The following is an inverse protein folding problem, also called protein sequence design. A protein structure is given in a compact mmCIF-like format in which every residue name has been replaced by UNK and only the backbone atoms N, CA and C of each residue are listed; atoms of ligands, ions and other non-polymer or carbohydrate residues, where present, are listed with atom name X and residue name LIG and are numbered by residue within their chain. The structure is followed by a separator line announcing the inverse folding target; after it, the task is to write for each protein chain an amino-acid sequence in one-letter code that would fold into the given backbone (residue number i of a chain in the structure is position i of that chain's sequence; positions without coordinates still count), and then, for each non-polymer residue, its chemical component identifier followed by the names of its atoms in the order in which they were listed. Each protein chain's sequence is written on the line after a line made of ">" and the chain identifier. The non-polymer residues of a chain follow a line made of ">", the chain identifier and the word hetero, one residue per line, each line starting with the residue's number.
data_IF_637225236206
#
_entry.id   IF_637225236206
#
_cell.length_a   1.000
_cell.length_b   1.000
_cell.length_c   1.000
_cell.angle_alpha   90.00
_cell.angle_beta   90.00
_cell.angle_gamma   90.00
#
_symmetry.space_group_name_H-M   'P 1'
#
loop_
_entity.id
_entity.type
_entity.pdbx_description
1 polymer ?
#
# COMPACT_ATOMS: atom_id res chain seq x y z
N UNK A 1 10.62 20.08 0.45
CA UNK A 1 9.27 19.72 1.18
C UNK A 1 8.16 19.72 0.63
N UNK A 2 7.45 21.39 1.12
CA UNK A 2 6.21 21.10 0.41
C UNK A 2 5.70 20.93 -0.68
N UNK A 3 5.80 20.82 -2.11
CA UNK A 3 5.94 20.47 -3.22
C UNK A 3 5.64 19.08 -3.44
N UNK A 4 6.65 18.66 -2.61
CA UNK A 4 6.38 16.41 -2.56
C UNK A 4 5.05 16.47 -1.89
N UNK A 5 5.18 16.90 -0.23
CA UNK A 5 3.83 16.73 0.44
C UNK A 5 2.52 17.24 -0.53
N UNK A 6 2.37 17.74 -1.27
CA UNK A 6 1.17 18.72 -2.11
C UNK A 6 1.23 17.90 -3.54
N UNK A 7 2.38 16.92 -3.53
CA UNK A 7 2.48 16.65 -5.05
C UNK A 7 1.83 14.74 -4.24
N UNK A 8 1.68 14.52 -3.27
CA UNK A 8 1.57 13.49 -2.42
C UNK A 8 0.11 13.16 -2.63
N UNK A 9 -0.60 14.77 -2.28
CA UNK A 9 -2.20 14.69 -1.82
C UNK A 9 -2.98 14.31 -2.76
N UNK A 10 -2.80 14.00 -3.70
CA UNK A 10 -3.45 13.05 -4.87
C UNK A 10 -3.22 11.83 -5.01
N UNK A 11 -1.84 11.42 -5.18
CA UNK A 11 -2.01 9.94 -5.18
C UNK A 11 -2.68 9.14 -3.80
N UNK A 12 -2.03 9.72 -2.42
CA UNK A 12 -2.73 9.57 -1.42
C UNK A 12 -4.13 9.27 -1.41
N UNK A 13 -4.89 10.40 -2.09
CA UNK A 13 -6.32 10.52 -2.35
C UNK A 13 -7.31 9.35 -2.96
N UNK A 14 -6.33 9.42 -3.69
CA UNK A 14 -7.16 8.38 -5.03
C UNK A 14 -6.50 6.83 -4.29
N UNK A 15 -5.30 6.49 -3.72
CA UNK A 15 -5.73 5.20 -2.74
C UNK A 15 -6.50 5.25 -1.39
N UNK A 16 -6.70 6.18 -1.17
CA UNK A 16 -7.60 6.66 0.05
C UNK A 16 -9.40 6.18 -0.20
N UNK A 17 -9.52 6.48 -1.58
CA UNK A 17 -10.73 6.62 -1.91
C UNK A 17 -10.63 4.54 -2.55
N UNK A 18 -9.86 4.56 -3.12
CA UNK A 18 -10.22 3.00 -3.35
C UNK A 18 -9.94 2.25 -2.27
N UNK A 19 -9.07 2.55 -1.22
CA UNK A 19 -8.94 1.53 -0.17
C UNK A 19 -9.99 1.49 0.46
N UNK A 20 -10.86 2.61 0.85
CA UNK A 20 -12.18 2.90 1.36
C UNK A 20 -13.19 2.01 1.03
N UNK A 21 -12.96 2.33 -0.24
CA UNK A 21 -14.25 1.27 -0.74
C UNK A 21 -13.85 -0.07 -1.01
N UNK A 22 -12.83 -0.58 -1.12
CA UNK A 22 -12.47 -2.19 -0.44
C UNK A 22 -13.38 -2.63 0.92
N UNK A 23 -12.78 -1.50 1.91
CA UNK A 23 -13.35 -1.32 3.13
C UNK A 23 -14.74 -1.63 3.36
N UNK A 24 -15.31 -1.07 2.18
CA UNK A 24 -17.02 -1.31 2.24
C UNK A 24 -17.32 -2.07 1.48
N UNK A 25 -16.96 -2.56 0.55
CA UNK A 25 -17.01 -4.12 -0.71
C UNK A 25 -16.82 -5.15 0.50
N UNK A 26 -16.06 -5.53 1.49
CA UNK A 26 -15.43 -7.16 1.47
C UNK A 26 -15.54 -6.42 3.14
N UNK A 27 -16.18 -8.13 3.88
CA UNK A 27 -16.24 -8.05 5.25
C UNK A 27 -15.00 -8.44 5.42
N UNK A 28 -13.79 -7.66 6.21
CA UNK A 28 -12.77 -7.93 6.93
C UNK A 28 -12.75 -8.36 7.93
N UNK A 29 -14.43 -8.23 9.01
CA UNK A 29 -14.59 -8.57 10.58
C UNK A 29 -14.54 -7.67 10.69
N UNK A 30 -15.58 -7.35 12.11
CA UNK A 30 -16.12 -6.28 13.32
C UNK A 30 -15.06 -5.83 13.63
N UNK A 31 -13.84 -6.23 13.98
CA UNK A 31 -12.62 -5.63 14.32
C UNK A 31 -11.74 -5.13 13.66
N UNK A 32 -11.76 -5.34 12.41
CA UNK A 32 -11.18 -4.98 11.20
C UNK A 32 -10.82 -2.84 11.13
N UNK A 33 -9.20 -2.45 10.50
CA UNK A 33 -9.75 -0.95 10.51
C UNK A 33 -8.53 -0.50 9.42
N UNK A 34 -8.78 -0.01 8.87
CA UNK A 34 -8.63 0.86 7.98
C UNK A 34 -7.65 1.95 8.18
N UNK A 35 -6.03 1.90 8.02
CA UNK A 35 -5.45 2.93 8.87
C UNK A 35 -4.60 3.56 7.53
N UNK A 36 -5.00 4.99 6.31
CA UNK A 36 -4.53 5.48 6.13
C UNK A 36 -3.44 6.36 6.19
N UNK A 37 -2.33 6.72 5.83
CA UNK A 37 -1.22 7.13 6.43
C UNK A 37 0.16 7.90 5.15
N UNK A 38 0.12 9.12 5.60
CA UNK A 38 1.41 9.46 4.59
C UNK A 38 3.03 9.22 5.59
N UNK A 39 3.95 8.45 5.23
CA UNK A 39 5.32 8.32 5.80
C UNK A 39 6.32 9.04 5.25
N UNK A 40 7.36 9.32 6.39
CA UNK A 40 8.38 9.86 5.86
C UNK A 40 9.60 8.97 7.00
N UNK A 41 10.54 8.34 5.69
CA UNK A 41 11.54 7.64 6.57
C UNK A 41 12.48 7.43 6.07
N UNK A 42 13.70 7.27 6.29
CA UNK A 42 14.83 7.32 5.73
C UNK A 42 15.61 5.67 5.92
N UNK A 43 15.62 5.65 4.63
CA UNK A 43 16.47 4.66 3.97
C UNK A 43 18.18 5.01 3.83
N UNK A 44 18.67 3.92 3.43
CA UNK A 44 20.40 3.71 2.97
C UNK A 44 20.53 4.12 2.28
N UNK A 45 19.79 4.65 0.87
CA UNK A 45 19.46 5.59 -0.39
C UNK A 45 19.05 6.70 -0.34
N UNK A 46 18.43 7.39 0.95
CA UNK A 46 17.91 8.69 0.99
C UNK A 46 16.32 8.07 2.10
N UNK A 47 15.69 9.92 2.24
CA UNK A 47 14.53 9.58 2.41
C UNK A 47 13.63 9.13 1.63
N UNK A 48 12.36 8.78 2.29
CA UNK A 48 11.14 8.40 1.24
C UNK A 48 10.17 9.48 1.92
N UNK A 49 9.48 9.53 0.71
CA UNK A 49 7.93 9.76 1.32
C UNK A 49 7.03 9.11 0.31
N UNK A 50 6.45 7.96 1.21
CA UNK A 50 5.17 6.78 1.27
C UNK A 50 3.98 7.33 1.78
N UNK A 51 3.04 7.16 0.72
CA UNK A 51 1.08 6.92 1.11
C UNK A 51 1.43 5.28 1.21
N UNK A 52 0.66 5.13 2.50
CA UNK A 52 0.33 3.87 3.01
C UNK A 52 -0.64 3.60 3.55
N UNK A 53 -1.65 2.59 3.19
CA UNK A 53 -2.92 1.93 3.44
C UNK A 53 -3.16 0.63 4.05
N UNK A 54 -3.40 0.76 5.27
CA UNK A 54 -3.31 -0.58 5.87
C UNK A 54 -4.40 -0.92 6.59
N UNK A 55 -4.62 -2.57 5.68
CA UNK A 55 -5.99 -2.83 6.73
C UNK A 55 -5.78 -4.23 7.99
N UNK A 56 -5.82 -3.91 9.15
CA UNK A 56 -5.34 -4.95 9.98
C UNK A 56 -6.99 -5.11 9.93
N UNK A 57 -6.88 -6.80 10.21
CA UNK A 57 -7.98 -7.75 10.82
C UNK A 57 -7.39 -8.86 11.34
N UNK A 58 -8.80 -9.72 11.80
CA UNK A 58 -8.53 -10.48 12.77
C UNK A 58 -8.78 -11.98 11.82
N UNK A 59 -8.44 -13.28 12.46
CA UNK A 59 -8.86 -14.60 12.56
C UNK A 59 -9.76 -14.72 13.66
N UNK A 60 -10.62 -15.69 13.44
CA UNK A 60 -12.32 -15.81 14.31
C UNK A 60 -10.82 -16.31 15.65
N UNK A 61 -11.51 -16.17 16.53
CA UNK A 61 -10.91 -15.89 18.28
C UNK A 61 -9.41 -16.04 18.06
N UNK A 62 -8.92 -15.32 17.16
CA UNK A 62 -7.83 -14.86 17.40
C UNK A 62 -7.32 -13.39 17.85
N UNK A 63 -6.11 -13.10 18.83
CA UNK A 63 -5.74 -11.70 19.06
C UNK A 63 -4.63 -10.93 18.41
N UNK A 64 -4.15 -11.63 17.58
CA UNK A 64 -2.89 -11.33 16.47
C UNK A 64 -3.76 -10.77 15.13
N UNK A 65 -2.51 -9.59 14.94
CA UNK A 65 -3.45 -9.25 13.91
C UNK A 65 -2.75 -9.33 12.63
N UNK A 66 -3.33 -9.95 11.62
CA UNK A 66 -2.86 -10.21 9.94
C UNK A 66 -3.05 -8.75 9.12
N UNK A 67 -2.24 -8.60 8.53
CA UNK A 67 -2.28 -7.16 7.60
C UNK A 67 -2.44 -7.35 6.19
N UNK A 68 -3.25 -5.92 5.44
CA UNK A 68 -2.72 -5.94 4.05
C UNK A 68 -2.73 -4.45 3.82
N UNK A 69 -1.04 -4.61 3.25
CA UNK A 69 -0.79 -3.04 2.70
C UNK A 69 -0.96 -2.72 1.24
N UNK A 70 -1.39 -1.48 0.97
CA UNK A 70 -0.98 -0.97 -0.49
C UNK A 70 -0.35 0.44 0.15
N UNK A 71 1.15 0.21 -0.79
CA UNK A 71 1.41 1.36 -0.54
C UNK A 71 2.52 1.91 -1.90
N UNK A 72 2.46 3.19 -2.54
CA UNK A 72 3.52 3.61 -3.13
C UNK A 72 4.26 5.27 -2.38
N UNK A 73 5.84 4.95 -2.97
CA UNK A 73 6.69 6.24 -2.43
C UNK A 73 7.85 6.43 -3.50
N UNK A 74 8.54 7.48 -3.01
CA UNK A 74 9.42 8.25 -3.79
C UNK A 74 10.47 8.46 -2.79
N UNK A 75 11.56 7.62 -2.90
CA UNK A 75 12.78 7.55 -2.35
C UNK A 75 14.05 8.52 -2.93
N UNK A 76 14.43 9.64 -2.38
CA UNK A 76 15.33 10.74 -3.21
C UNK A 76 16.69 10.69 -2.69
N UNK A 77 17.61 10.05 -3.53
CA UNK A 77 18.60 9.64 -3.32
C UNK A 77 19.95 10.68 -3.73
N UNK A 78 20.93 10.50 -3.47
CA UNK A 78 22.28 11.09 -4.23
C UNK A 78 22.10 11.15 -6.66
N UNK A 79 21.73 10.08 -6.71
CA UNK A 79 21.99 10.02 -8.08
C UNK A 79 20.81 9.90 -9.30
N UNK A 80 19.64 10.32 -8.32
CA UNK A 80 17.92 10.40 -8.91
C UNK A 80 16.80 10.42 -7.82
N UNK A 81 15.81 9.94 -7.84
CA UNK A 81 14.98 9.57 -7.21
C UNK A 81 14.52 8.20 -7.66
N UNK A 82 14.09 7.16 -6.72
CA UNK A 82 13.52 5.62 -6.82
C UNK A 82 12.06 5.86 -6.27
N UNK A 83 10.82 5.42 -7.36
CA UNK A 83 9.69 5.28 -6.82
C UNK A 83 9.24 3.73 -7.06
N UNK A 84 8.70 3.42 -6.02
CA UNK A 84 7.98 1.96 -5.31
C UNK A 84 6.61 1.51 -5.48
N UNK A 85 6.01 0.80 -5.78
CA UNK A 85 4.52 0.52 -5.27
C UNK A 85 4.37 -0.71 -5.01
N UNK A 86 3.89 -0.96 -3.63
CA UNK A 86 3.61 -2.21 -3.17
C UNK A 86 2.57 -2.80 -2.65
N UNK A 87 1.94 -3.93 -3.27
CA UNK A 87 0.80 -4.52 -2.01
C UNK A 87 1.40 -5.58 -1.57
N UNK A 88 1.70 -5.69 -0.28
CA UNK A 88 2.12 -6.60 0.54
C UNK A 88 0.95 -7.59 1.63
N UNK A 89 1.15 -8.24 2.20
CA UNK A 89 0.17 -8.87 3.47
C UNK A 89 1.18 -9.55 4.26
N UNK A 90 1.01 -9.49 5.52
CA UNK A 90 1.13 -10.01 6.83
C UNK A 90 0.75 -10.82 7.59
N UNK A 91 0.63 -12.44 7.41
CA UNK A 91 -0.64 -12.95 7.46
C UNK A 91 0.39 -14.12 8.83
N UNK A 92 -0.27 -14.17 10.24
CA UNK A 92 -0.50 -14.56 11.53
C UNK A 92 -0.81 -16.22 11.29
N UNK A 93 -1.69 -16.36 10.08
CA UNK A 93 -2.37 -17.51 10.00
C UNK A 93 -2.45 -17.78 8.07
N UNK A 94 -2.51 -19.16 7.54
CA UNK A 94 -3.13 -18.99 6.44
C UNK A 94 -4.50 -18.64 5.95
N UNK A 95 -4.23 -17.77 4.82
CA UNK A 95 -6.06 -17.04 4.92
C UNK A 95 -6.02 -16.98 3.15
N UNK A 96 -7.07 -17.41 2.29
CA UNK A 96 -7.20 -17.75 1.30
C UNK A 96 -6.84 -18.60 0.35
N UNK A 97 -5.63 -18.07 -0.47
CA UNK A 97 -4.35 -18.94 -1.17
C UNK A 97 -3.14 -18.76 -0.97
N UNK A 98 -2.93 -18.01 0.67
CA UNK A 98 -1.66 -17.64 1.15
C UNK A 98 -1.43 -18.73 2.57
N UNK A 99 -0.06 -18.71 3.13
CA UNK A 99 0.46 -19.25 4.14
C UNK A 99 0.70 -18.08 4.84
N UNK A 100 0.72 -18.92 6.12
CA UNK A 100 0.56 -17.88 7.87
C UNK A 100 2.51 -17.14 7.38
N UNK A 101 2.57 -16.24 6.28
CA UNK A 101 4.12 -15.27 6.37
C UNK A 101 3.74 -14.15 5.65
N UNK A 102 4.71 -13.37 5.95
CA UNK A 102 4.58 -12.03 4.56
C UNK A 102 5.02 -12.48 3.18
N UNK A 103 4.01 -12.06 2.70
CA UNK A 103 4.09 -12.29 1.01
C UNK A 103 3.81 -10.66 0.25
N UNK A 104 4.61 -10.56 -0.73
CA UNK A 104 4.77 -9.36 -1.45
C UNK A 104 3.82 -9.82 -2.75
N UNK A 105 2.40 -9.49 -3.03
CA UNK A 105 1.60 -9.84 -4.14
C UNK A 105 1.85 -8.73 -5.29
N UNK A 106 2.65 -7.76 -5.23
CA UNK A 106 2.46 -6.61 -6.37
C UNK A 106 3.81 -6.24 -5.74
N UNK A 107 5.03 -6.18 -6.78
CA UNK A 107 5.97 -5.03 -6.63
C UNK A 107 6.56 -4.19 -7.93
N UNK A 108 6.56 -3.02 -8.19
CA UNK A 108 6.73 -2.04 -8.85
C UNK A 108 8.39 -0.94 -8.53
N UNK A 109 9.44 -1.16 -9.50
CA UNK A 109 10.22 -0.18 -8.61
C UNK A 109 11.12 0.35 -9.93
N UNK A 110 11.25 1.54 -9.94
CA UNK A 110 11.96 1.98 -11.23
C UNK A 110 12.73 3.21 -10.40
N UNK A 111 14.10 2.96 -10.91
CA UNK A 111 14.75 3.67 -10.27
C UNK A 111 15.46 4.79 -11.26
N UNK A 112 16.70 5.75 -10.78
CA UNK A 112 17.22 6.66 -11.25
C UNK A 112 16.31 8.10 -12.47
N UNK A 113 15.27 7.92 -11.57
CA UNK A 113 14.70 8.75 -12.40
C UNK A 113 14.94 10.48 -12.06
N UNK A 114 14.37 11.22 -12.80
CA UNK A 114 14.16 12.69 -12.48
C UNK A 114 13.23 12.79 -11.53
N UNK A 115 13.35 13.76 -10.36
CA UNK A 115 11.80 14.31 -9.75
C UNK A 115 10.75 14.32 -10.51
N UNK A 116 11.02 15.18 -11.40
CA UNK A 116 9.49 14.85 -12.26
C UNK A 116 8.92 13.74 -12.68
N UNK A 117 10.01 13.13 -13.54
CA UNK A 117 9.35 11.66 -14.06
C UNK A 117 9.15 10.84 -12.82
N UNK A 118 9.75 10.54 -11.45
CA UNK A 118 9.32 9.76 -10.57
C UNK A 118 8.40 10.23 -10.10
N UNK A 119 7.41 11.58 -10.17
CA UNK A 119 6.24 12.17 -9.58
C UNK A 119 4.99 11.69 -10.55
N UNK A 120 5.42 11.27 -11.61
CA UNK A 120 4.69 11.05 -12.64
C UNK A 120 4.67 9.78 -12.81
N UNK A 121 5.63 8.79 -12.46
CA UNK A 121 5.24 7.55 -12.61
C UNK A 121 4.44 7.08 -11.17
N UNK A 122 4.78 7.89 -10.14
CA UNK A 122 4.38 7.50 -8.96
C UNK A 122 2.56 7.71 -8.82
N UNK A 123 2.18 8.20 -9.48
CA UNK A 123 0.77 8.48 -10.28
C UNK A 123 0.53 8.04 -11.05
N UNK A 124 0.80 6.63 -11.61
CA UNK A 124 0.62 6.08 -12.74
C UNK A 124 0.60 4.70 -11.60
N UNK A 125 1.62 4.33 -11.26
CA UNK A 125 1.73 3.37 -10.26
C UNK A 125 0.36 3.73 -9.02
N UNK A 126 0.18 4.13 -7.99
CA UNK A 126 -0.98 4.41 -7.49
C UNK A 126 -2.55 3.83 -8.29
N UNK A 127 -2.70 4.02 -9.39
CA UNK A 127 -3.65 4.31 -10.35
C UNK A 127 -3.54 2.27 -10.57
N UNK A 128 -2.46 2.17 -11.13
CA UNK A 128 -2.17 0.41 -10.69
C UNK A 128 -2.57 0.06 -9.78
N UNK A 129 -2.04 0.21 -8.44
CA UNK A 129 -2.48 -0.60 -7.43
C UNK A 129 -4.16 -0.53 -7.19
N UNK A 130 -4.54 1.13 -7.28
CA UNK A 130 -6.25 1.10 -7.62
C UNK A 130 -6.93 -0.13 -8.79
N UNK A 131 -6.13 -1.06 -9.32
CA UNK A 131 -6.71 -1.63 -10.19
C UNK A 131 -6.96 -3.19 -9.46
N UNK A 132 -6.04 -3.22 -8.15
CA UNK A 132 -5.92 -4.40 -7.48
C UNK A 132 -7.15 -4.58 -6.58
N UNK A 133 -8.49 -4.93 -7.25
CA UNK A 133 -9.52 -4.78 -5.94
C UNK A 133 -9.43 -5.97 -5.74
N UNK A 134 -9.18 -7.25 -6.29
CA UNK A 134 -9.39 -8.87 -5.91
C UNK A 134 -8.49 -9.03 -5.23
N UNK A 135 -7.91 -8.46 -4.36
CA UNK A 135 -6.47 -8.94 -3.42
C UNK A 135 -7.61 -9.18 -1.82
N UNK A 136 -8.61 -8.83 -1.64
CA UNK A 136 -9.37 -9.29 -0.49
C UNK A 136 -10.09 -10.36 -1.08
N UNK A 137 -10.28 -10.96 -2.24
CA UNK A 137 -11.19 -12.04 -2.65
C UNK A 137 -10.10 -13.12 -2.72
N UNK A 138 -9.10 -12.79 -2.59
CA UNK A 138 -7.45 -13.75 -3.22
C UNK A 138 -7.31 -14.30 -1.42
N UNK A 139 -7.48 -13.48 -0.77
CA UNK A 139 -7.03 -13.52 0.74
C UNK A 139 -8.27 -14.11 1.16
N UNK A 140 -9.48 -14.77 0.21
CA UNK A 140 -10.51 -15.52 1.24
C UNK A 140 -11.87 -14.56 1.87
N UNK A 141 -11.90 -13.24 1.57
CA UNK A 141 -12.69 -12.09 1.91
C UNK A 141 -14.06 -12.39 1.32
N UNK A 142 -15.22 -12.45 1.74
CA UNK A 142 -16.29 -12.59 1.10
C UNK A 142 -16.76 -10.81 0.87
N UNK A 143 -17.40 -10.68 -0.11
CA UNK A 143 -17.76 -9.72 -0.57
C UNK A 143 -19.06 -8.85 -0.11
N UNK A 144 -19.15 -7.88 1.02
CA UNK A 144 -20.53 -7.42 1.76
C UNK A 144 -21.96 -7.10 0.48
#
# INVERSE_FOLDING_TARGET
>A
MALLLTTMHRPHKELDDFTTQLHIAYDFGNESGLVPAIEIENHAEGPELRACHRFGFFAEDDADVSELWFSAGVTITSTGCIVEAMVDVDLERPWGEFGAVVHTLYRERIDQLSLTDALSCLEKQVTALCTMGDVPNRLGFDAS
#
